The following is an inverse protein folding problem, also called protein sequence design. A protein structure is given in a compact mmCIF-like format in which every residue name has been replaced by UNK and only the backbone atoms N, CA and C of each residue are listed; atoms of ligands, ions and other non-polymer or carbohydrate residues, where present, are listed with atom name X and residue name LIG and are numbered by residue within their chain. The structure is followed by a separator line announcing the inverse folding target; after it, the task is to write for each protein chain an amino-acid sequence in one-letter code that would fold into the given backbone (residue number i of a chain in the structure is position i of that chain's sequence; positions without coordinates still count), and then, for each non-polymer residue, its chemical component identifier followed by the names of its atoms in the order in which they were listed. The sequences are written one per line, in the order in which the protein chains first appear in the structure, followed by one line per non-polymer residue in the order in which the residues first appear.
data_IF_038563339534
#
_entry.id   IF_038563339534
#
_cell.length_a   1.000
_cell.length_b   1.000
_cell.length_c   1.000
_cell.angle_alpha   90.00
_cell.angle_beta   90.00
_cell.angle_gamma   90.00
#
_symmetry.space_group_name_H-M   'P 1'
#
loop_
_entity.id
_entity.type
_entity.pdbx_description
1 polymer ?
#
# COMPACT_ATOMS: atom_id res chain seq x y z
N UNK A 1 -15.77 14.21 -19.01
CA UNK A 1 -14.38 15.27 -18.02
C UNK A 1 -13.76 13.88 -18.30
N UNK A 2 -12.12 14.53 -17.91
CA UNK A 2 -11.49 13.32 -17.53
C UNK A 2 -11.23 12.21 -16.21
N UNK A 3 -10.81 11.16 -16.38
CA UNK A 3 -10.53 9.96 -15.18
C UNK A 3 -9.95 10.91 -13.77
N UNK A 4 -10.49 10.78 -12.61
CA UNK A 4 -9.82 11.18 -11.91
C UNK A 4 -9.22 10.52 -10.64
N UNK A 5 -7.96 10.45 -10.64
CA UNK A 5 -7.16 9.58 -9.86
C UNK A 5 -6.82 10.23 -8.13
N UNK A 6 -7.62 10.12 -7.24
CA UNK A 6 -7.02 10.43 -5.77
C UNK A 6 -6.00 9.86 -4.74
N UNK A 7 -4.99 10.63 -5.09
CA UNK A 7 -4.07 9.67 -4.14
C UNK A 7 -4.42 10.57 -2.02
N UNK A 8 -4.69 9.49 -1.04
CA UNK A 8 -5.10 9.30 -0.01
C UNK A 8 -4.10 9.11 1.15
N UNK A 9 -3.74 9.88 1.97
CA UNK A 9 -2.87 9.58 2.93
C UNK A 9 -3.31 9.11 4.09
N UNK A 10 -3.75 8.36 4.70
CA UNK A 10 -4.46 7.71 5.81
C UNK A 10 -4.05 8.06 7.11
N UNK A 11 -2.42 7.72 6.99
CA UNK A 11 -1.61 7.75 8.30
C UNK A 11 -0.38 8.75 8.28
N UNK A 12 -0.86 9.63 7.15
CA UNK A 12 0.14 11.06 7.27
C UNK A 12 1.76 10.12 6.90
N UNK A 13 2.31 10.17 7.53
CA UNK A 13 3.72 10.18 7.01
C UNK A 13 4.11 8.98 8.13
N UNK A 14 2.79 8.45 9.10
CA UNK A 14 3.47 7.35 10.34
C UNK A 14 3.65 6.07 10.02
N UNK A 15 4.35 5.53 9.85
CA UNK A 15 4.94 4.19 9.91
C UNK A 15 5.17 3.14 11.11
N UNK A 16 4.88 1.93 11.06
CA UNK A 16 5.10 0.89 12.03
C UNK A 16 6.94 0.52 11.48
N UNK A 17 7.22 0.95 10.48
CA UNK A 17 9.03 0.40 10.01
C UNK A 17 9.62 1.38 9.85
N UNK A 18 10.91 1.49 9.82
CA UNK A 18 12.03 2.78 10.09
C UNK A 18 13.04 1.78 8.74
N UNK A 19 12.74 2.00 7.91
CA UNK A 19 13.55 1.40 6.39
C UNK A 19 14.71 3.08 6.12
N UNK A 20 16.16 2.54 5.93
CA UNK A 20 16.89 3.66 6.13
C UNK A 20 16.48 4.66 5.30
N UNK A 21 16.32 4.33 3.74
CA UNK A 21 15.81 5.29 2.60
C UNK A 21 14.84 5.55 2.71
N UNK A 22 14.37 5.75 3.81
CA UNK A 22 12.60 6.21 3.84
C UNK A 22 12.44 8.18 3.22
N UNK A 23 12.00 8.40 2.08
CA UNK A 23 11.91 10.03 2.24
C UNK A 23 10.50 10.06 2.90
N UNK A 24 9.99 9.84 3.56
CA UNK A 24 9.09 10.09 4.33
C UNK A 24 9.19 10.37 5.99
N UNK A 25 10.47 9.32 6.29
CA UNK A 25 11.04 10.10 7.60
C UNK A 25 12.05 11.20 7.96
N UNK A 26 12.49 11.31 6.51
CA UNK A 26 13.29 12.94 6.23
C UNK A 26 12.28 14.03 6.06
N UNK A 27 11.24 13.70 5.18
CA UNK A 27 10.78 15.04 5.05
C UNK A 27 9.57 15.44 6.49
N UNK A 28 9.36 14.79 7.23
CA UNK A 28 8.78 14.61 8.49
C UNK A 28 9.69 15.42 9.03
N UNK A 29 10.81 15.18 9.29
CA UNK A 29 11.96 16.09 9.97
C UNK A 29 12.18 17.27 9.91
N UNK A 30 11.93 17.25 8.24
CA UNK A 30 12.36 19.11 7.95
C UNK A 30 10.41 19.87 7.78
N UNK A 31 9.51 19.21 8.44
CA UNK A 31 8.67 20.05 8.37
C UNK A 31 8.10 20.76 10.11
N UNK A 32 7.06 22.04 9.66
CA UNK A 32 7.08 22.35 11.13
C UNK A 32 5.96 21.61 11.70
N UNK A 33 5.15 21.03 11.41
CA UNK A 33 4.66 19.91 11.96
C UNK A 33 5.23 18.22 11.48
N UNK A 34 5.61 17.58 11.89
CA UNK A 34 6.18 16.20 12.04
C UNK A 34 4.94 15.02 11.23
N UNK A 35 3.63 15.09 11.27
CA UNK A 35 2.61 14.28 11.72
C UNK A 35 1.37 15.06 11.60
N UNK A 36 0.50 15.20 10.58
CA UNK A 36 -1.37 15.44 10.60
C UNK A 36 -1.65 14.14 11.35
N UNK A 37 -1.44 13.10 12.01
CA UNK A 37 -1.78 11.95 12.63
C UNK A 37 -2.88 11.46 10.97
N UNK A 38 -3.89 10.51 12.16
CA UNK A 38 -4.96 9.61 11.13
C UNK A 38 -5.68 10.41 10.71
N UNK A 39 -6.50 10.25 9.14
CA UNK A 39 -7.22 10.76 9.07
C UNK A 39 -8.88 10.90 9.79
N UNK A 40 -9.49 11.29 9.72
CA UNK A 40 -10.85 10.94 10.08
C UNK A 40 -11.74 10.51 9.17
N UNK A 41 -12.64 9.85 9.76
CA UNK A 41 -13.54 9.32 8.57
C UNK A 41 -14.58 10.42 8.12
N UNK A 42 -14.79 11.68 8.70
CA UNK A 42 -15.43 12.52 8.50
C UNK A 42 -14.52 13.39 7.25
N UNK A 43 -13.46 13.30 7.34
CA UNK A 43 -12.67 13.70 6.38
C UNK A 43 -12.45 12.57 4.95
N UNK A 44 -12.41 11.54 5.39
CA UNK A 44 -12.38 10.41 4.20
C UNK A 44 -13.58 10.19 3.11
N UNK A 45 -14.76 10.60 4.61
CA UNK A 45 -16.53 10.55 3.37
C UNK A 45 -16.45 11.88 2.67
N UNK A 46 -16.51 13.22 3.00
CA UNK A 46 -15.77 14.39 2.26
C UNK A 46 -15.10 14.16 1.22
N UNK A 47 -14.01 13.74 1.12
CA UNK A 47 -12.89 13.60 0.02
C UNK A 47 -13.75 12.60 -1.12
N UNK A 48 -14.42 11.28 -0.83
CA UNK A 48 -15.14 10.84 -1.64
C UNK A 48 -16.19 11.06 -2.09
N UNK A 49 -17.09 12.08 -1.39
CA UNK A 49 -18.29 12.51 -1.75
C UNK A 49 -18.01 13.86 -2.87
N UNK A 50 -17.02 14.48 -2.82
CA UNK A 50 -16.52 15.56 -3.50
C UNK A 50 -16.13 15.15 -4.80
N UNK A 51 -15.01 14.07 -4.25
CA UNK A 51 -14.48 13.61 -6.27
C UNK A 51 -15.85 12.21 -6.84
N UNK A 52 -16.14 11.69 -6.19
CA UNK A 52 -17.17 10.93 -6.61
C UNK A 52 -18.24 12.00 -7.80
N UNK A 53 -18.95 13.00 -7.63
CA UNK A 53 -19.88 13.94 -8.27
C UNK A 53 -18.99 14.02 -9.41
N UNK A 54 -17.86 15.07 -9.13
CA UNK A 54 -16.97 15.09 -10.33
C UNK A 54 -16.40 14.17 -11.13
N UNK A 55 -16.36 12.69 -10.82
CA UNK A 55 -15.78 11.49 -11.45
C UNK A 55 -17.17 11.33 -12.76
N UNK A 56 -16.08 11.11 -13.92
CA UNK A 56 -16.80 10.43 -15.63
C UNK A 56 -16.04 9.25 -15.65
N UNK A 57 -16.89 7.86 -15.73
CA UNK A 57 -16.26 6.94 -16.36
C UNK A 57 -15.42 6.28 -15.27
N UNK A 58 -14.53 6.97 -15.39
CA UNK A 58 -13.83 6.00 -13.97
C UNK A 58 -12.93 7.31 -13.34
N UNK A 59 -13.19 6.55 -11.83
CA UNK A 59 -12.35 7.08 -10.42
C UNK A 59 -11.41 6.07 -9.86
N UNK A 60 -9.94 6.51 -9.50
CA UNK A 60 -9.65 5.50 -8.80
C UNK A 60 -8.81 6.40 -7.58
N UNK A 61 -8.95 5.68 -6.31
CA UNK A 61 -8.45 6.30 -5.11
C UNK A 61 -7.14 5.01 -4.47
N UNK A 62 -5.77 5.64 -4.94
CA UNK A 62 -4.43 4.97 -4.56
C UNK A 62 -4.28 5.66 -2.81
N UNK A 63 -4.08 4.47 -2.03
CA UNK A 63 -3.86 4.65 -0.50
C UNK A 63 -1.95 5.06 -0.14
N UNK A 64 -1.77 5.55 -0.03
CA UNK A 64 -0.45 5.52 -0.20
C UNK A 64 0.17 6.70 1.12
N UNK A 65 1.86 6.62 1.64
CA UNK A 65 2.08 7.91 2.80
C UNK A 65 2.03 7.00 4.15
N UNK A 66 3.25 7.07 4.50
CA UNK A 66 3.83 6.21 5.87
C UNK A 66 3.48 5.06 5.28
N UNK A 67 2.52 4.29 6.40
CA UNK A 67 1.84 2.88 6.53
C UNK A 67 0.44 2.81 6.65
N UNK A 68 -0.61 3.01 5.40
CA UNK A 68 -1.49 3.05 5.38
C UNK A 68 -2.50 2.31 6.15
N UNK A 69 -2.09 1.07 6.74
CA UNK A 69 -2.81 0.11 6.94
C UNK A 69 -2.92 0.28 8.78
N UNK A 70 -2.14 1.28 9.35
CA UNK A 70 -2.03 1.85 10.49
C UNK A 70 -3.36 2.22 10.83
N UNK A 71 -3.96 2.68 10.06
CA UNK A 71 -5.70 3.14 10.05
C UNK A 71 -6.62 2.24 10.35
N UNK A 72 -6.29 1.07 10.38
CA UNK A 72 -7.34 0.04 10.71
C UNK A 72 -8.29 -0.27 9.14
N UNK A 73 -8.35 -1.83 9.22
CA UNK A 73 -8.95 -2.35 8.29
C UNK A 73 -10.68 -1.55 8.80
N UNK A 74 -10.91 -1.09 9.34
CA UNK A 74 -12.46 -0.57 9.37
C UNK A 74 -12.60 0.44 8.87
N UNK A 75 -11.73 1.41 8.43
CA UNK A 75 -11.05 2.60 7.84
C UNK A 75 -11.41 2.40 6.34
N UNK A 76 -11.32 1.44 5.75
CA UNK A 76 -11.27 1.27 4.21
C UNK A 76 -12.59 0.18 3.89
N UNK A 77 -12.75 -0.23 4.64
CA UNK A 77 -14.47 -0.70 5.03
C UNK A 77 -15.60 0.56 4.55
N UNK A 78 -15.44 1.81 5.49
CA UNK A 78 -15.76 3.08 5.31
C UNK A 78 -15.73 3.41 4.08
N UNK A 79 -14.47 3.53 3.43
CA UNK A 79 -13.87 4.00 2.12
C UNK A 79 -14.62 3.40 1.09
N UNK A 80 -14.93 2.32 1.48
CA UNK A 80 -15.63 1.15 0.33
C UNK A 80 -17.51 1.62 0.36
N UNK A 81 -17.75 1.94 1.59
CA UNK A 81 -19.03 2.19 1.93
C UNK A 81 -19.45 3.40 1.19
N UNK A 82 -18.87 4.03 1.69
CA UNK A 82 -19.06 6.08 1.05
C UNK A 82 -18.62 5.91 -0.72
N UNK A 83 -17.53 5.03 -1.11
CA UNK A 83 -17.62 5.00 -2.71
C UNK A 83 -19.38 4.61 -3.12
N UNK A 84 -19.57 3.19 -2.67
CA UNK A 84 -20.88 2.67 -3.08
C UNK A 84 -22.54 3.56 -2.74
N UNK A 85 -22.27 4.40 -1.55
CA UNK A 85 -23.14 4.75 -1.42
C UNK A 85 -22.57 6.52 -2.31
N UNK A 86 -22.08 7.28 -2.63
CA UNK A 86 -21.95 8.25 -3.37
C UNK A 86 -21.77 7.67 -5.30
N UNK A 87 -21.54 6.90 -5.27
CA UNK A 87 -21.33 6.32 -6.84
C UNK A 87 -23.00 6.24 -7.29
N UNK A 88 -23.60 7.23 -7.27
CA UNK A 88 -24.85 7.61 -8.08
C UNK A 88 -25.41 7.14 -10.14
N UNK A 89 -23.65 7.27 -10.49
CA UNK A 89 -23.81 7.64 -11.59
C UNK A 89 -23.56 6.08 -12.19
N UNK A 90 -22.96 4.91 -11.26
CA UNK A 90 -22.37 3.59 -11.70
C UNK A 90 -20.95 3.67 -12.46
N UNK A 91 -19.99 4.80 -11.83
CA UNK A 91 -18.91 4.60 -12.54
C UNK A 91 -17.81 3.46 -11.84
N UNK A 92 -16.94 3.26 -12.90
CA UNK A 92 -16.12 2.61 -12.34
C UNK A 92 -15.20 3.20 -11.60
N UNK A 93 -15.03 1.98 -10.42
CA UNK A 93 -13.82 2.54 -9.15
C UNK A 93 -13.10 1.70 -9.20
N UNK A 94 -11.82 2.36 -9.19
CA UNK A 94 -10.63 1.25 -9.01
C UNK A 94 -9.82 1.89 -7.62
N UNK A 95 -9.57 0.95 -6.51
CA UNK A 95 -8.65 0.89 -5.29
C UNK A 95 -7.41 0.60 -5.41
N UNK A 96 -6.03 1.03 -4.77
CA UNK A 96 -4.59 0.49 -4.77
C UNK A 96 -4.62 0.84 -3.30
N UNK A 97 -3.66 0.37 -2.56
CA UNK A 97 -3.03 0.38 -1.63
C UNK A 97 -1.36 -0.09 -1.81
N UNK A 98 -0.70 0.88 -1.18
CA UNK A 98 0.82 0.71 -1.35
C UNK A 98 0.95 0.29 0.65
N UNK A 99 1.72 -0.63 0.59
CA UNK A 99 1.98 -1.14 2.10
C UNK A 99 3.28 -1.98 1.89
N UNK A 100 3.75 -1.92 3.30
CA UNK A 100 4.66 -2.39 3.61
C UNK A 100 4.27 -3.78 3.97
N UNK A 101 3.14 -4.20 4.20
CA UNK A 101 2.81 -6.10 4.48
C UNK A 101 2.93 -6.39 6.08
N UNK A 102 3.25 -5.50 7.00
CA UNK A 102 3.89 -5.70 7.78
C UNK A 102 2.71 -6.38 8.92
N UNK A 103 1.33 -5.63 8.60
CA UNK A 103 0.01 -6.08 9.30
C UNK A 103 -0.56 -6.48 8.78
N UNK A 104 -0.75 -6.64 7.46
CA UNK A 104 -1.49 -7.87 7.08
C UNK A 104 -1.76 -9.25 7.28
N UNK A 105 -3.21 -9.54 7.56
CA UNK A 105 -3.70 -10.99 8.08
C UNK A 105 -4.62 -11.53 7.17
N UNK A 106 -5.83 -12.36 7.61
CA UNK A 106 -6.51 -13.29 6.84
C UNK A 106 -7.90 -11.99 6.56
N UNK A 107 -8.17 -11.22 7.38
CA UNK A 107 -9.26 -10.07 7.49
C UNK A 107 -8.45 -9.19 6.38
N UNK A 108 -7.22 -8.81 5.99
CA UNK A 108 -7.22 -7.70 5.31
C UNK A 108 -7.20 -8.55 3.67
N UNK A 109 -6.53 -9.77 3.71
CA UNK A 109 -6.39 -10.59 2.25
C UNK A 109 -8.18 -10.86 1.75
N UNK A 110 -8.95 -11.24 2.31
CA UNK A 110 -10.23 -11.27 2.38
C UNK A 110 -10.94 -9.89 1.80
N UNK A 111 -11.02 -8.90 2.56
CA UNK A 111 -10.79 -7.45 2.42
C UNK A 111 -10.67 -6.70 1.03
N UNK A 112 -9.51 -7.18 0.53
CA UNK A 112 -8.81 -7.09 -0.75
C UNK A 112 -9.25 -7.72 -1.74
N UNK A 113 -9.46 -9.11 -1.40
CA UNK A 113 -10.01 -10.05 -2.72
C UNK A 113 -11.54 -9.81 -2.98
N UNK A 114 -12.60 -9.38 -1.89
CA UNK A 114 -13.83 -9.08 -2.48
C UNK A 114 -14.05 -7.27 -2.94
N UNK A 115 -13.17 -7.13 -2.00
CA UNK A 115 -13.49 -5.34 -3.06
C UNK A 115 -12.05 -4.97 -4.19
N UNK A 116 -12.13 -5.89 -4.64
CA UNK A 116 -10.52 -6.21 -5.68
C UNK A 116 -9.77 -4.79 -5.55
N UNK A 117 -9.10 -4.82 -4.40
CA UNK A 117 -7.84 -3.92 -4.40
C UNK A 117 -6.69 -4.56 -5.03
N UNK A 118 -5.77 -3.30 -5.97
CA UNK A 118 -4.57 -3.78 -6.41
C UNK A 118 -3.40 -3.31 -5.29
N UNK A 119 -2.87 -4.42 -4.70
CA UNK A 119 -1.72 -4.22 -3.59
C UNK A 119 -0.42 -4.27 -4.42
N UNK A 120 0.23 -2.89 -3.72
CA UNK A 120 1.43 -2.75 -3.90
C UNK A 120 2.72 -2.62 -2.56
N UNK A 121 3.17 -4.08 -2.77
CA UNK A 121 3.41 -4.94 -1.65
C UNK A 121 5.17 -4.30 -1.59
N UNK A 122 5.75 -3.95 -0.62
CA UNK A 122 6.85 -3.17 -0.63
C UNK A 122 7.62 -4.30 -0.68
N UNK A 123 8.79 -5.01 -1.75
CA UNK A 123 10.14 -6.12 -1.13
C UNK A 123 10.98 -5.42 -1.90
N UNK A 124 12.29 -5.68 -1.52
CA UNK A 124 13.27 -5.14 -1.82
C UNK A 124 14.05 -6.40 -2.25
N UNK A 125 13.87 -7.28 -2.80
CA UNK A 125 14.73 -8.45 -3.35
C UNK A 125 14.87 -9.40 -2.59
N UNK A 126 15.36 -10.18 -2.53
CA UNK A 126 16.33 -11.34 -1.35
C UNK A 126 16.47 -10.80 0.12
N UNK A 127 16.00 -11.90 0.64
CA UNK A 127 16.05 -11.95 2.07
C UNK A 127 17.18 -10.52 3.18
N UNK A 128 18.28 -11.23 2.23
CA UNK A 128 19.60 -10.20 2.39
C UNK A 128 19.22 -8.69 2.27
N UNK A 129 19.70 -8.28 0.86
CA UNK A 129 19.04 -7.32 0.63
C UNK A 129 17.30 -6.20 1.48
N UNK A 130 16.80 -7.09 1.46
CA UNK A 130 15.84 -6.53 2.37
C UNK A 130 15.99 -5.83 3.51
N UNK A 131 16.49 -6.97 4.61
CA UNK A 131 16.60 -6.76 5.91
C UNK A 131 17.76 -5.64 5.96
N UNK A 132 18.64 -5.68 5.05
CA UNK A 132 20.02 -4.47 5.06
C UNK A 132 19.16 -2.90 5.13
N UNK A 133 17.82 -2.68 4.37
CA UNK A 133 17.54 -1.47 4.91
C UNK A 133 15.69 -1.01 5.36
N UNK A 134 15.17 -2.75 5.63
CA UNK A 134 13.81 -2.86 5.82
C UNK A 134 13.76 -3.41 7.36
N UNK A 135 13.47 -2.63 8.42
CA UNK A 135 13.75 -2.93 9.73
C UNK A 135 12.56 -2.25 10.72
N UNK A 136 11.72 -3.06 11.14
CA UNK A 136 10.92 -2.40 12.35
C UNK A 136 11.40 -1.25 12.98
N UNK A 137 10.52 -0.69 14.07
CA UNK A 137 11.05 0.34 15.05
C UNK A 137 11.90 -0.05 15.82
N UNK A 138 12.22 -1.06 15.92
CA UNK A 138 13.35 -1.85 17.00
C UNK A 138 14.34 -2.40 16.13
N UNK A 139 14.73 -2.50 15.06
CA UNK A 139 15.56 -2.55 14.26
C UNK A 139 15.56 -4.24 13.84
N UNK A 140 14.83 -4.75 14.14
CA UNK A 140 14.52 -6.32 13.82
C UNK A 140 14.49 -6.54 12.27
N UNK A 141 14.69 -7.54 11.14
CA UNK A 141 14.49 -7.33 10.27
C UNK A 141 13.08 -7.86 9.81
N UNK A 142 12.71 -7.65 8.94
CA UNK A 142 11.19 -7.82 8.63
C UNK A 142 10.72 -8.48 7.20
N UNK A 143 11.41 -9.06 6.76
CA UNK A 143 11.63 -10.19 5.02
C UNK A 143 10.82 -10.97 5.30
N UNK A 144 10.59 -12.07 6.70
CA UNK A 144 10.29 -13.30 6.78
C UNK A 144 8.70 -12.90 6.91
N UNK A 145 8.22 -11.97 8.11
CA UNK A 145 6.87 -11.43 8.14
C UNK A 145 6.15 -10.46 6.96
N UNK A 146 7.07 -10.30 6.20
CA UNK A 146 6.81 -9.55 4.80
C UNK A 146 6.45 -10.76 3.93
N UNK A 147 7.41 -11.35 3.36
CA UNK A 147 6.99 -12.64 2.93
C UNK A 147 6.09 -13.86 3.26
N UNK A 148 5.33 -14.01 4.51
CA UNK A 148 4.56 -14.76 5.14
C UNK A 148 3.25 -13.55 4.21
N UNK A 149 3.02 -12.17 4.59
CA UNK A 149 1.56 -11.86 4.29
C UNK A 149 1.64 -11.73 2.50
N UNK A 150 3.08 -12.06 1.87
CA UNK A 150 3.01 -12.56 0.14
C UNK A 150 2.03 -13.48 0.28
N UNK A 151 2.67 -14.33 0.85
CA UNK A 151 1.87 -16.36 0.57
C UNK A 151 0.60 -16.03 0.65
N UNK A 152 -0.06 -15.48 1.98
CA UNK A 152 -1.88 -15.33 2.45
C UNK A 152 -1.75 -14.40 1.10
N UNK A 153 -1.67 -13.29 1.11
CA UNK A 153 -2.43 -12.87 -0.62
C UNK A 153 -2.03 -13.47 -1.53
N UNK A 154 -1.52 -14.53 -1.64
CA UNK A 154 -2.03 -15.74 -2.88
C UNK A 154 -2.33 -16.63 -2.63
N UNK A 155 -2.68 -16.95 -1.48
CA UNK A 155 -3.92 -18.12 -1.00
C UNK A 155 -5.11 -17.16 -1.25
N UNK A 156 -5.46 -16.23 -0.69
CA UNK A 156 -6.63 -15.69 -0.69
C UNK A 156 -6.87 -15.16 -2.71
N UNK A 157 -5.85 -14.81 -3.24
CA UNK A 157 -5.90 -14.67 -4.91
C UNK A 157 -6.29 -13.38 -4.46
N UNK A 158 -5.42 -12.40 -4.19
CA UNK A 158 -5.68 -10.84 -3.85
C UNK A 158 -4.23 -10.57 -5.02
N UNK A 159 -4.92 -9.50 -6.06
CA UNK A 159 -4.01 -8.82 -6.94
C UNK A 159 -3.02 -7.86 -6.17
N UNK A 160 -1.74 -8.24 -6.31
CA UNK A 160 -0.70 -8.04 -6.29
C UNK A 160 0.50 -7.12 -6.71
N UNK A 161 1.63 -6.18 -6.86
CA UNK A 161 2.58 -5.95 -7.50
C UNK A 161 3.72 -5.84 -6.44
N UNK A 162 4.76 -6.41 -6.24
CA UNK A 162 6.20 -6.17 -5.50
C UNK A 162 6.51 -4.64 -6.18
N UNK A 163 6.84 -4.38 -5.33
CA UNK A 163 7.64 -2.37 -5.57
C UNK A 163 8.70 -3.22 -4.82
N UNK A 164 9.91 -2.49 -5.29
CA UNK A 164 11.62 -2.30 -5.13
C UNK A 164 12.19 -1.45 -5.14
N UNK A 165 12.62 -0.99 -3.98
CA UNK A 165 13.40 0.14 -3.98
C UNK A 165 14.67 0.24 -4.74
N UNK A 166 14.94 0.69 -5.67
CA UNK A 166 16.69 0.14 -6.16
C UNK A 166 18.04 0.86 -5.67
N UNK A 167 18.37 0.29 -4.68
CA UNK A 167 19.71 1.13 -3.66
C UNK A 167 20.78 0.77 -4.84
N UNK A 168 21.78 1.27 -4.71
CA UNK A 168 23.11 0.80 -5.04
C UNK A 168 23.25 -0.68 -5.25
N UNK A 169 23.36 -1.17 -3.45
CA UNK A 169 23.41 -2.41 -3.46
C UNK A 169 22.64 -3.76 -4.26
N UNK A 170 21.11 -2.92 -4.37
CA UNK A 170 19.93 -3.74 -5.09
C UNK A 170 20.14 -3.56 -6.59
N UNK A 171 21.33 -2.58 -7.12
CA UNK A 171 21.26 -2.78 -8.44
C UNK A 171 22.39 -3.11 -8.97
N UNK A 172 23.46 -3.66 -8.30
CA UNK A 172 24.34 -4.77 -8.64
C UNK A 172 23.75 -6.34 -8.67
N UNK A 173 22.83 -6.10 -7.47
CA UNK A 173 22.41 -7.54 -7.47
C UNK A 173 20.82 -7.63 -8.68
N UNK A 174 21.05 -6.70 -9.48
CA UNK A 174 19.24 -6.83 -10.25
C UNK A 174 19.38 -7.99 -10.96
N UNK A 175 19.69 -9.21 -11.33
CA UNK A 175 19.89 -10.63 -11.95
C UNK A 175 19.36 -11.11 -10.88
N UNK A 176 20.22 -11.54 -9.54
CA UNK A 176 19.41 -12.31 -8.31
C UNK A 176 18.14 -11.83 -8.25
N UNK A 177 17.64 -10.54 -8.17
CA UNK A 177 16.58 -9.93 -7.73
C UNK A 177 15.70 -10.46 -8.58
N UNK A 178 15.98 -9.99 -9.96
CA UNK A 178 14.90 -10.87 -10.87
C UNK A 178 14.47 -12.12 -10.63
N UNK A 179 15.71 -13.25 -10.49
CA UNK A 179 15.69 -14.80 -10.63
C UNK A 179 15.08 -14.93 -9.31
N UNK A 180 14.85 -13.98 -8.26
CA UNK A 180 14.33 -14.42 -6.83
C UNK A 180 13.04 -14.39 -6.86
N UNK A 181 12.70 -13.14 -7.62
CA UNK A 181 10.90 -12.88 -7.58
C UNK A 181 10.77 -13.73 -8.91
N UNK A 182 11.25 -14.46 -9.57
CA UNK A 182 10.58 -15.70 -11.07
C UNK A 182 10.61 -17.11 -10.03
N UNK A 183 10.84 -17.04 -8.85
CA UNK A 183 10.61 -18.23 -7.87
C UNK A 183 10.01 -18.14 -7.50
N UNK A 184 9.85 -17.22 -6.54
CA UNK A 184 8.38 -17.02 -5.36
C UNK A 184 7.57 -16.38 -5.85
N UNK A 185 7.00 -15.41 -7.09
CA UNK A 185 5.81 -14.83 -7.61
C UNK A 185 5.19 -15.80 -8.58
N UNK A 186 5.91 -16.97 -8.96
CA UNK A 186 5.47 -17.42 -10.46
C UNK A 186 4.19 -17.69 -11.21
N UNK A 187 3.07 -17.56 -9.87
CA UNK A 187 2.08 -17.52 -10.85
C UNK A 187 1.16 -16.64 -11.51
N UNK A 188 1.19 -15.29 -10.75
CA UNK A 188 0.70 -14.19 -11.24
C UNK A 188 1.26 -12.95 -11.69
N UNK A 189 2.54 -12.80 -11.85
CA UNK A 189 3.14 -11.33 -12.39
C UNK A 189 3.08 -10.95 -13.75
N UNK A 190 2.34 -10.88 -14.00
CA UNK A 190 1.54 -9.30 -15.03
C UNK A 190 2.71 -8.02 -15.11
N UNK A 191 3.83 -8.13 -15.72
CA UNK A 191 4.70 -7.00 -16.08
C UNK A 191 4.33 -6.19 -17.03
#
# INVERSE_FOLDING_TARGET
MPTISVLIKPASGMCNMQCDYCFYCDEMKKRSQDSYGFMSEQTLKNVIRKTMIHAEGLISYVYQGGEPTLRGLTFFEKAVEYQRHYNKHGIRVNNALQTNGYLLDDAWCKFFKENQFLIGLSIDGTKQLHDMYRHDKNGNPTFDRIKSAADLMDQYGVDYNILTVVTQNAAYHATEIYNYYKRIVFFWCKI
#
